data_IF_038868050983
#
_entry.id   IF_038868050983
#
_cell.length_a   1.000
_cell.length_b   1.000
_cell.length_c   1.000
_cell.angle_alpha   90.00
_cell.angle_beta   90.00
_cell.angle_gamma   90.00
#
_symmetry.space_group_name_H-M   'P 1'
#
loop_
_entity.id
_entity.type
_entity.pdbx_description
1 polymer ?
#
# COMPACT_ATOMS: atom_id res chain seq x y z
N UNK A 1 -0.22 34.75 1.90
CA UNK A 1 -1.13 34.66 0.23
C UNK A 1 -2.06 33.29 0.59
N UNK A 2 -3.06 32.95 0.15
CA UNK A 2 -3.89 32.45 0.52
C UNK A 2 -3.21 30.78 -0.39
N UNK A 3 -3.09 29.85 -0.01
CA UNK A 3 -2.76 28.45 -0.29
C UNK A 3 -4.01 28.04 -1.48
N UNK A 4 -3.56 28.29 -2.51
CA UNK A 4 -4.60 27.31 -3.36
C UNK A 4 -4.42 26.07 -3.74
N UNK A 5 -5.36 25.57 -3.15
CA UNK A 5 -5.27 23.95 -3.74
C UNK A 5 -5.24 23.90 -5.43
N UNK A 6 -4.42 23.42 -6.15
CA UNK A 6 -4.30 23.38 -7.88
C UNK A 6 -4.60 21.64 -7.93
N UNK A 7 -4.05 20.57 -7.18
CA UNK A 7 -4.70 19.50 -7.16
C UNK A 7 -5.07 18.48 -6.15
N UNK A 8 -5.81 17.04 -6.23
CA UNK A 8 -6.16 16.75 -4.82
C UNK A 8 -7.19 15.40 -5.32
N UNK A 9 -5.54 14.14 -5.29
CA UNK A 9 -6.27 13.26 -5.70
C UNK A 9 -6.07 12.35 -4.14
N UNK A 10 -7.38 11.30 -4.29
CA UNK A 10 -6.90 9.88 -3.36
C UNK A 10 -6.80 8.84 -4.36
N UNK A 11 -5.77 8.02 -3.72
CA UNK A 11 -5.58 6.38 -4.31
C UNK A 11 -5.98 5.70 -3.94
N UNK A 12 -6.66 4.46 -4.04
CA UNK A 12 -6.84 3.13 -2.92
C UNK A 12 -6.12 2.29 -4.36
N UNK A 13 -5.77 0.95 -3.17
CA UNK A 13 -5.38 -0.26 -4.04
C UNK A 13 -6.81 -1.10 -5.04
N UNK A 14 -6.69 -0.91 -6.29
CA UNK A 14 -7.54 -1.40 -6.86
C UNK A 14 -7.47 -2.29 -7.85
N UNK A 15 -6.17 -3.04 -7.67
CA UNK A 15 -6.05 -3.98 -8.58
C UNK A 15 -6.80 -5.34 -8.74
N UNK A 16 -7.35 -5.87 -9.28
CA UNK A 16 -8.50 -6.95 -8.95
C UNK A 16 -7.66 -8.37 -8.75
N UNK A 17 -6.10 -8.60 -9.04
CA UNK A 17 -6.12 -10.06 -8.55
C UNK A 17 -5.47 -9.65 -7.22
N UNK A 18 -5.29 -8.92 -6.39
CA UNK A 18 -5.29 -8.58 -5.30
C UNK A 18 -6.55 -9.03 -4.42
N UNK A 19 -7.89 -8.56 -4.64
CA UNK A 19 -8.35 -8.83 -4.46
C UNK A 19 -9.11 -10.38 -4.20
N UNK A 20 -8.99 -11.06 -5.60
CA UNK A 20 -8.81 -12.52 -5.63
C UNK A 20 -7.85 -13.49 -4.56
N UNK A 21 -7.10 -12.74 -4.40
CA UNK A 21 -6.20 -13.62 -3.71
C UNK A 21 -6.56 -13.26 -2.41
N UNK A 22 -6.96 -12.35 -1.52
CA UNK A 22 -7.78 -12.29 -0.30
C UNK A 22 -9.02 -13.05 -0.10
N UNK A 23 -9.65 -12.90 -1.16
CA UNK A 23 -11.23 -13.65 -1.07
C UNK A 23 -10.43 -15.18 -0.90
N UNK A 24 -9.85 -15.75 -1.79
CA UNK A 24 -9.50 -17.43 -1.94
C UNK A 24 -8.65 -17.46 -0.27
N UNK A 25 -7.57 -16.23 -0.26
CA UNK A 25 -7.14 -16.80 1.43
C UNK A 25 -8.29 -16.64 2.71
N UNK A 26 -9.40 -15.69 2.28
CA UNK A 26 -10.52 -15.93 3.46
C UNK A 26 -11.71 -17.53 3.21
N UNK A 27 -11.65 -17.59 2.00
CA UNK A 27 -11.98 -19.01 1.59
C UNK A 27 -11.94 -20.16 2.50
N UNK A 28 -10.34 -20.01 2.26
CA UNK A 28 -9.42 -21.38 2.20
C UNK A 28 -9.67 -21.43 4.37
N UNK A 29 -9.95 -20.16 4.76
CA UNK A 29 -9.40 -20.22 6.25
C UNK A 29 -11.14 -20.56 6.56
N UNK A 30 -12.04 -20.32 6.07
CA UNK A 30 -13.54 -20.68 5.92
C UNK A 30 -14.19 -22.06 6.28
N UNK A 31 -13.39 -22.58 4.90
CA UNK A 31 -13.43 -23.62 4.65
C UNK A 31 -13.27 -24.60 6.04
N UNK A 32 -11.82 -24.79 6.27
CA UNK A 32 -10.83 -25.32 7.63
C UNK A 32 -11.96 -25.15 8.86
N UNK A 33 -12.49 -23.93 9.08
CA UNK A 33 -13.53 -24.20 10.41
C UNK A 33 -15.06 -24.83 9.82
N UNK A 34 -15.25 -24.73 8.53
CA UNK A 34 -16.97 -25.89 8.32
C UNK A 34 -16.47 -27.39 8.71
N UNK A 35 -15.09 -27.54 8.19
CA UNK A 35 -14.78 -29.07 8.31
C UNK A 35 -13.89 -29.15 9.74
N UNK A 36 -13.54 -28.60 10.62
CA UNK A 36 -13.34 -28.61 12.21
C UNK A 36 -14.59 -28.41 12.93
N UNK A 37 -15.31 -27.57 12.61
CA UNK A 37 -16.80 -27.51 13.46
C UNK A 37 -17.85 -28.32 13.12
N UNK A 38 -17.92 -28.37 11.60
CA UNK A 38 -19.69 -29.13 11.33
C UNK A 38 -19.58 -30.40 10.95
N UNK A 39 -18.14 -31.21 10.39
CA UNK A 39 -18.36 -32.25 9.75
C UNK A 39 -17.13 -33.25 11.00
N UNK A 40 -16.56 -32.07 12.27
CA UNK A 40 -16.13 -32.96 13.17
C UNK A 40 -14.98 -33.88 13.03
N UNK A 41 -14.33 -33.38 11.77
CA UNK A 41 -13.05 -34.53 11.10
C UNK A 41 -11.64 -34.26 12.16
N UNK A 42 -12.13 -35.38 12.91
CA UNK A 42 -10.72 -35.33 14.15
C UNK A 42 -9.19 -35.79 13.50
N UNK A 43 -8.42 -34.66 12.64
CA UNK A 43 -7.56 -34.83 12.03
C UNK A 43 -6.24 -35.51 13.29
N UNK A 44 -5.89 -36.82 12.98
CA UNK A 44 -5.30 -37.94 13.73
C UNK A 44 -4.03 -38.03 13.45
N UNK A 45 -3.42 -36.61 12.98
CA UNK A 45 -1.68 -36.64 12.81
C UNK A 45 -1.46 -35.16 13.38
N UNK A 46 -0.13 -35.53 13.17
CA UNK A 46 1.15 -34.14 13.78
C UNK A 46 0.92 -32.88 13.17
N UNK A 47 -0.08 -32.95 12.21
CA UNK A 47 -0.38 -31.19 11.68
C UNK A 47 -1.29 -30.58 12.38
N UNK A 48 -2.32 -31.63 13.72
CA UNK A 48 -3.16 -30.81 14.43
C UNK A 48 -2.22 -29.57 15.35
N UNK A 49 -1.58 -29.76 16.02
CA UNK A 49 -0.60 -29.30 16.73
C UNK A 49 -0.49 -27.96 15.96
N UNK A 50 -0.07 -27.76 14.99
CA UNK A 50 0.50 -26.67 14.07
C UNK A 50 -1.49 -26.36 13.44
N UNK A 51 -2.60 -26.81 13.60
CA UNK A 51 -3.88 -26.39 13.46
C UNK A 51 -4.86 -25.54 14.75
N UNK A 52 -4.00 -25.72 15.79
CA UNK A 52 -4.59 -25.10 17.19
C UNK A 52 -4.13 -23.39 16.84
N UNK A 53 -3.32 -23.11 15.80
CA UNK A 53 -3.34 -21.46 15.82
C UNK A 53 -4.51 -21.05 14.24
N UNK A 54 -5.75 -21.51 13.96
CA UNK A 54 -6.44 -21.24 13.14
C UNK A 54 -7.28 -20.70 13.64
N UNK A 55 -7.46 -19.72 15.00
CA UNK A 55 -7.98 -18.61 14.95
C UNK A 55 -7.20 -17.56 14.58
N UNK A 56 -5.52 -17.64 15.23
CA UNK A 56 -4.67 -16.76 15.00
C UNK A 56 -4.50 -16.60 13.91
N UNK A 57 -4.23 -17.56 12.67
CA UNK A 57 -4.73 -17.27 10.91
C UNK A 57 -5.71 -16.57 10.46
N UNK A 58 -6.74 -17.08 10.84
CA UNK A 58 -7.81 -16.21 10.43
C UNK A 58 -7.74 -14.54 11.16
N UNK A 59 -7.41 -14.31 12.12
CA UNK A 59 -7.52 -13.06 12.56
C UNK A 59 -6.84 -12.15 11.94
N UNK A 60 -5.11 -12.29 11.48
CA UNK A 60 -4.36 -12.11 10.49
C UNK A 60 -4.77 -11.93 9.35
N UNK A 61 -5.43 -12.88 8.50
CA UNK A 61 -6.01 -13.10 6.96
C UNK A 61 -7.05 -11.69 7.23
N UNK A 62 -8.02 -11.77 8.06
CA UNK A 62 -8.64 -10.40 8.55
C UNK A 62 -8.22 -9.12 9.04
N UNK A 63 -7.73 -9.01 9.85
CA UNK A 63 -6.56 -7.69 9.84
C UNK A 63 -5.88 -7.10 8.53
N UNK A 64 -5.24 -7.73 7.62
CA UNK A 64 -4.82 -7.73 6.80
C UNK A 64 -6.05 -7.12 5.36
N UNK A 65 -6.56 -7.82 5.32
CA UNK A 65 -7.70 -7.92 4.45
C UNK A 65 -8.34 -6.28 4.73
N UNK A 66 -8.65 -5.92 6.03
CA UNK A 66 -8.74 -4.97 6.51
C UNK A 66 -7.95 -3.53 6.16
N UNK A 67 -7.03 -4.04 6.53
CA UNK A 67 -5.59 -2.99 5.95
C UNK A 67 -5.85 -2.62 5.00
N UNK A 68 -5.58 -3.55 4.19
CA UNK A 68 -5.65 -3.13 2.21
C UNK A 68 -7.25 -2.59 2.15
N UNK A 69 -8.34 -2.50 2.60
CA UNK A 69 -9.38 -1.57 2.48
C UNK A 69 -8.83 -0.55 3.15
N UNK A 70 -8.76 0.32 4.21
CA UNK A 70 -8.40 1.55 4.70
C UNK A 70 -6.91 2.14 3.99
N UNK A 71 -6.04 1.51 3.61
CA UNK A 71 -4.70 1.80 2.44
C UNK A 71 -5.17 3.08 1.52
N UNK A 72 -5.14 4.24 1.55
CA UNK A 72 -4.89 5.59 0.82
C UNK A 72 -3.71 5.66 0.85
N UNK A 73 -3.47 6.38 -0.17
CA UNK A 73 -2.15 7.74 -1.05
C UNK A 73 -3.08 8.87 -1.07
N UNK A 74 -2.71 9.85 -0.29
CA UNK A 74 -3.72 11.19 -0.39
C UNK A 74 -2.80 11.84 -0.96
N UNK A 75 -2.79 13.17 -2.11
CA UNK A 75 -1.86 13.61 -2.43
C UNK A 75 -2.35 14.88 -3.34
N UNK A 76 -2.10 15.90 -2.11
CA UNK A 76 -2.45 18.04 -2.76
C UNK A 76 -1.46 18.58 -2.91
N UNK A 77 -1.43 19.09 -4.32
CA UNK A 77 -0.70 19.57 -4.88
C UNK A 77 -1.27 21.26 -4.44
N UNK A 78 -0.59 22.05 -3.43
CA UNK A 78 -0.79 23.72 -3.47
C UNK A 78 0.30 24.90 -4.42
N UNK A 79 -0.12 25.72 -4.34
CA UNK A 79 0.62 26.66 -4.85
C UNK A 79 2.16 26.73 -4.44
N UNK A 80 2.27 26.38 -2.87
CA UNK A 80 3.63 26.99 -2.47
C UNK A 80 4.07 25.18 -2.00
N UNK A 81 3.27 24.38 -2.06
CA UNK A 81 3.70 22.94 -1.25
C UNK A 81 3.00 21.78 -1.77
N UNK A 82 3.92 20.75 -1.99
CA UNK A 82 3.15 19.08 -2.56
C UNK A 82 2.82 19.11 -0.56
N UNK A 83 1.91 18.40 -0.40
CA UNK A 83 1.42 17.31 0.74
C UNK A 83 0.91 15.84 0.45
N UNK A 84 1.50 15.05 0.87
CA UNK A 84 1.27 13.42 0.66
C UNK A 84 0.87 13.08 2.25
N UNK A 85 -0.14 11.96 2.24
CA UNK A 85 -0.31 11.10 3.06
C UNK A 85 -0.80 9.61 3.08
N UNK A 86 0.19 8.63 3.37
CA UNK A 86 0.18 7.46 2.59
C UNK A 86 -0.97 6.78 4.62
N UNK A 87 -1.85 6.72 4.52
CA UNK A 87 -3.07 6.03 5.51
C UNK A 87 -3.07 4.84 5.15
N UNK A 88 -3.00 3.69 7.03
CA UNK A 88 -2.66 4.76 7.93
C UNK A 88 -1.45 4.85 8.44
N UNK A 89 -0.18 4.72 7.62
CA UNK A 89 1.11 4.45 8.37
C UNK A 89 1.79 6.12 8.47
N UNK A 90 0.91 6.82 7.58
CA UNK A 90 1.38 7.98 7.71
C UNK A 90 -0.31 9.15 8.58
N UNK A 91 -0.20 9.47 9.91
CA UNK A 91 -1.35 9.94 10.50
C UNK A 91 -1.49 11.38 9.81
N UNK A 92 -0.44 11.78 9.69
CA UNK A 92 -0.15 13.43 9.29
C UNK A 92 -0.06 13.50 7.84
N UNK A 93 -0.41 14.89 7.15
CA UNK A 93 0.53 14.92 5.85
C UNK A 93 1.91 15.17 6.32
N UNK A 94 3.01 14.65 5.27
CA UNK A 94 4.04 15.20 4.71
C UNK A 94 3.85 16.18 4.03
N UNK A 95 4.71 17.09 4.22
CA UNK A 95 4.68 18.62 3.47
C UNK A 95 6.09 18.60 2.45
N UNK A 96 6.05 19.07 1.62
CA UNK A 96 7.15 19.71 0.50
C UNK A 96 7.41 20.62 0.18
N UNK A 97 7.75 21.54 0.50
CA UNK A 97 7.85 23.69 0.09
C UNK A 97 8.52 22.96 -1.09
N UNK A 98 7.74 23.68 -1.88
CA UNK A 98 8.34 23.77 -3.42
C UNK A 98 9.61 24.41 -3.74
N UNK A 99 9.97 25.31 -2.73
CA UNK A 99 11.75 26.04 -2.66
C UNK A 99 12.53 24.56 -2.50
N UNK A 100 12.27 23.42 -1.65
CA UNK A 100 13.42 22.71 -1.69
C UNK A 100 13.32 21.52 -3.00
N UNK A 101 12.33 21.57 -3.50
CA UNK A 101 12.08 20.83 -4.92
C UNK A 101 13.06 21.61 -6.05
N UNK A 102 14.01 21.17 -6.82
CA UNK A 102 14.60 21.42 -8.10
C UNK A 102 13.49 21.30 -9.00
N UNK A 103 13.43 19.86 -9.52
CA UNK A 103 12.50 19.76 -10.48
C UNK A 103 11.20 18.08 -10.04
N UNK A 104 10.45 18.82 -11.02
CA UNK A 104 9.42 17.85 -10.77
C UNK A 104 8.16 17.79 -12.06
N UNK A 105 8.30 16.71 -12.22
CA UNK A 105 8.34 16.26 -14.12
C UNK A 105 6.82 14.62 -13.77
N UNK A 106 6.41 14.59 -14.48
CA UNK A 106 5.39 13.07 -14.58
C UNK A 106 6.42 12.39 -15.59
N UNK A 107 6.44 11.23 -14.95
CA UNK A 107 6.77 9.97 -15.82
C UNK A 107 6.39 8.77 -15.45
N UNK A 108 6.50 7.64 -16.64
CA UNK A 108 6.36 6.33 -16.57
C UNK A 108 7.12 5.34 -15.85
N UNK A 109 6.98 4.71 -14.70
CA UNK A 109 7.98 3.60 -13.97
C UNK A 109 6.88 2.65 -14.29
N UNK A 110 8.21 1.14 -13.54
CA UNK A 110 7.92 -0.04 -13.34
C UNK A 110 7.75 -0.19 -11.95
N UNK A 111 6.35 -0.25 -11.27
CA UNK A 111 6.23 -0.34 -10.13
C UNK A 111 7.35 -1.80 -9.02
N UNK A 112 7.58 -2.68 -10.19
CA UNK A 112 8.00 -4.05 -9.23
C UNK A 112 9.63 -4.17 -9.57
N UNK A 113 9.74 -3.76 -11.25
CA UNK A 113 11.32 -3.57 -11.58
C UNK A 113 12.26 -2.65 -10.55
N UNK A 114 11.59 -1.16 -10.24
CA UNK A 114 11.97 -0.24 -10.01
C UNK A 114 11.44 0.04 -8.52
N UNK A 115 10.98 -0.47 -7.65
CA UNK A 115 10.44 -0.09 -6.50
C UNK A 115 9.95 -1.83 -5.63
N UNK A 116 10.10 -2.67 -6.27
CA UNK A 116 9.92 -3.74 -5.77
C UNK A 116 8.37 -4.10 -5.19
N UNK A 117 7.55 -3.45 -6.20
CA UNK A 117 6.12 -3.02 -5.81
C UNK A 117 5.08 -1.94 -5.31
N UNK A 118 4.19 -1.96 -5.32
CA UNK A 118 3.46 -0.63 -4.98
C UNK A 118 3.38 -0.72 -3.10
N UNK A 119 2.99 0.55 -2.77
CA UNK A 119 3.30 0.72 -1.08
C UNK A 119 4.12 2.34 -1.16
N UNK A 120 4.45 1.82 0.14
CA UNK A 120 5.96 2.87 0.84
C UNK A 120 7.25 1.88 0.22
N UNK A 121 8.17 2.36 -0.50
CA UNK A 121 8.97 1.88 -1.13
C UNK A 121 10.27 2.07 -0.88
N UNK A 122 11.26 1.69 -1.15
CA UNK A 122 12.72 2.17 -1.68
C UNK A 122 13.04 2.08 -2.89
N UNK A 123 13.44 2.60 -3.95
CA UNK A 123 14.12 2.65 -5.03
C UNK A 123 15.23 1.98 -5.53
N UNK A 124 14.95 1.06 -6.37
CA UNK A 124 16.53 0.09 -6.55
C UNK A 124 17.50 1.25 -7.45
N UNK A 125 19.24 0.46 -7.01
CA UNK A 125 20.38 1.73 -7.74
C UNK A 125 19.63 3.24 -7.48
N UNK A 126 19.35 3.80 -6.33
CA UNK A 126 19.47 5.67 -6.08
C UNK A 126 18.32 6.09 -6.85
N UNK A 127 17.07 5.13 -7.22
CA UNK A 127 16.09 5.77 -7.67
C UNK A 127 15.24 6.84 -6.88
N UNK A 128 15.19 7.18 -5.27
CA UNK A 128 14.99 7.50 -3.70
C UNK A 128 13.77 6.35 -3.51
N UNK A 129 12.60 7.06 -3.24
CA UNK A 129 11.74 6.89 -2.14
C UNK A 129 10.41 6.88 -3.34
N UNK A 130 9.42 5.89 -3.09
CA UNK A 130 8.22 6.18 -4.11
C UNK A 130 6.74 5.38 -2.74
N UNK A 131 5.77 6.20 -3.48
CA UNK A 131 4.59 6.57 -2.41
C UNK A 131 3.81 5.79 -3.41
N UNK A 132 3.35 4.66 -3.29
CA UNK A 132 2.42 4.27 -4.88
C UNK A 132 1.35 2.97 -4.40
N UNK A 133 0.00 3.09 -5.16
CA UNK A 133 -0.96 2.20 -4.62
C UNK A 133 -1.23 1.23 -5.87
N UNK A 134 -1.13 2.21 -7.11
CA UNK A 134 -2.13 1.81 -8.17
C UNK A 134 -1.16 2.48 -9.39
N UNK A 135 -1.32 1.51 -10.97
CA UNK A 135 -0.56 2.29 -11.70
C UNK A 135 0.86 2.21 -12.18
N UNK A 136 1.24 2.54 -13.15
CA UNK A 136 2.41 3.17 -13.70
C UNK A 136 3.29 4.48 -14.39
N UNK A 137 2.35 5.76 -14.22
CA UNK A 137 2.72 6.74 -14.19
C UNK A 137 2.26 7.86 -12.90
N UNK A 138 3.54 8.53 -12.58
CA UNK A 138 3.48 9.42 -11.16
C UNK A 138 4.37 10.44 -11.31
N UNK A 139 4.47 11.45 -10.62
CA UNK A 139 5.21 12.68 -10.90
C UNK A 139 6.48 12.09 -9.39
N UNK A 140 7.98 12.18 -10.85
CA UNK A 140 9.14 12.52 -9.42
C UNK A 140 9.15 13.40 -9.07
N UNK A 141 9.47 13.84 -8.06
CA UNK A 141 10.19 14.96 -7.30
C UNK A 141 11.62 14.65 -7.06
N UNK A 142 12.51 15.60 -7.57
CA UNK A 142 14.21 16.04 -7.11
C UNK A 142 14.22 16.92 -6.19
N UNK A 143 14.92 16.85 -4.80
CA UNK A 143 14.65 17.86 -4.43
C UNK A 143 16.72 18.51 -4.48
N UNK A 144 17.07 19.68 -3.92
CA UNK A 144 18.00 20.15 -4.10
C UNK A 144 19.20 19.62 -3.39
N UNK A 145 18.91 18.75 -2.30
CA UNK A 145 19.92 17.93 -1.85
C UNK A 145 20.22 16.03 -2.51
N UNK A 146 19.73 16.12 -4.02
CA UNK A 146 19.53 15.03 -4.65
C UNK A 146 18.64 14.08 -4.33
N UNK A 147 18.18 14.19 -3.48
CA UNK A 147 17.12 13.05 -3.02
C UNK A 147 16.17 13.25 -3.53
N UNK A 148 15.42 11.68 -4.07
CA UNK A 148 14.36 11.61 -5.28
C UNK A 148 12.79 10.89 -4.67
N UNK A 149 12.04 11.59 -4.64
CA UNK A 149 10.53 11.32 -4.27
C UNK A 149 9.67 10.55 -5.71
N UNK A 150 8.93 9.63 -5.43
CA UNK A 150 7.90 9.24 -6.60
C UNK A 150 6.84 9.29 -5.93
N UNK A 151 5.78 9.67 -6.51
CA UNK A 151 4.36 9.92 -6.34
C UNK A 151 3.57 8.94 -7.25
N UNK A 152 2.75 7.83 -7.17
CA UNK A 152 2.15 7.62 -8.10
C UNK A 152 0.75 6.81 -7.76
#
# INVERSE_FOLDING_TARGET
MENKVLFNETQRFRQWWLWLVLVFINWINIWFLIKKYVYKETFTNSAYHSYSGSWFGIIITLLVTILILIIKLETIIQTDQIEIRFFPFHLSFRKYPNNTIELAFVRKYNPITEYGGWGIRLGLFGKGKAFNVFGNRGIQLVFKGGRKLLIG
#
